data_IF_677864962298
#
_entry.id   IF_677864962298
#
_cell.length_a   1.000
_cell.length_b   1.000
_cell.length_c   1.000
_cell.angle_alpha   90.00
_cell.angle_beta   90.00
_cell.angle_gamma   90.00
#
_symmetry.space_group_name_H-M   'P 1'
#
loop_
_entity.id
_entity.type
_entity.pdbx_description
1 polymer ?
#
# COMPACT_ATOMS: atom_id res chain seq x y z
N UNK A 1 12.92 -12.99 29.27
CA UNK A 1 12.35 -14.00 28.30
C UNK A 1 12.09 -13.22 26.87
N UNK A 2 12.42 -13.88 25.83
CA UNK A 2 12.78 -13.57 24.67
C UNK A 2 10.96 -14.01 23.79
N UNK A 3 10.22 -13.09 23.78
CA UNK A 3 9.20 -13.35 23.23
C UNK A 3 9.41 -13.61 21.80
N UNK A 4 8.65 -14.33 20.92
CA UNK A 4 8.25 -14.70 19.92
C UNK A 4 7.89 -13.77 18.65
N UNK A 5 8.37 -12.81 17.14
CA UNK A 5 7.74 -12.45 16.59
C UNK A 5 7.32 -13.75 15.53
N UNK A 6 5.96 -13.60 14.93
CA UNK A 6 5.47 -14.34 13.84
C UNK A 6 4.63 -13.27 12.68
N UNK A 7 5.44 -14.24 11.57
CA UNK A 7 5.01 -13.62 10.10
C UNK A 7 3.28 -14.07 10.01
N UNK A 8 2.17 -13.72 9.47
CA UNK A 8 0.84 -14.76 9.72
C UNK A 8 0.71 -14.93 8.27
N UNK A 9 1.46 -14.35 7.05
CA UNK A 9 1.23 -14.03 5.28
C UNK A 9 2.48 -13.89 5.04
N UNK A 10 2.16 -13.95 3.47
CA UNK A 10 3.45 -13.44 2.51
C UNK A 10 4.25 -13.45 2.83
N UNK A 11 5.40 -13.77 3.42
CA UNK A 11 6.73 -13.21 2.99
C UNK A 11 7.39 -14.73 2.79
N UNK A 12 7.27 -15.04 1.50
CA UNK A 12 8.19 -16.36 1.08
C UNK A 12 9.60 -16.02 1.53
N UNK A 13 10.30 -15.29 1.25
CA UNK A 13 11.99 -15.16 1.66
C UNK A 13 11.98 -14.19 3.34
N UNK A 14 11.46 -14.17 4.11
CA UNK A 14 11.90 -13.78 5.51
C UNK A 14 13.48 -13.01 5.87
N UNK A 15 13.98 -13.08 5.41
CA UNK A 15 15.85 -12.79 5.17
C UNK A 15 16.00 -11.36 6.11
N UNK A 16 15.62 -10.36 6.46
CA UNK A 16 15.58 -9.33 7.34
C UNK A 16 14.86 -9.71 8.23
N UNK A 17 13.64 -9.83 8.70
CA UNK A 17 13.02 -10.36 9.51
C UNK A 17 14.27 -11.43 10.22
N UNK A 18 14.30 -12.64 9.93
CA UNK A 18 14.97 -13.83 10.31
C UNK A 18 16.43 -13.32 10.99
N UNK A 19 17.38 -12.00 10.14
CA UNK A 19 18.90 -11.36 10.52
C UNK A 19 18.18 -10.24 11.29
N UNK A 20 17.00 -9.94 11.54
CA UNK A 20 17.21 -8.39 12.95
C UNK A 20 16.58 -9.48 14.14
N UNK A 21 15.53 -10.48 13.84
CA UNK A 21 14.99 -11.07 15.14
C UNK A 21 15.92 -12.28 15.48
N UNK A 22 16.19 -12.82 15.06
CA UNK A 22 17.30 -13.57 15.18
C UNK A 22 16.64 -14.85 16.00
N UNK A 23 17.00 -15.42 17.47
CA UNK A 23 16.14 -16.14 17.94
C UNK A 23 15.16 -16.38 18.52
N UNK A 24 14.23 -14.89 18.35
CA UNK A 24 13.65 -14.24 18.83
C UNK A 24 12.15 -14.39 17.25
N UNK A 25 12.48 -15.21 15.97
CA UNK A 25 11.64 -15.12 14.93
C UNK A 25 10.95 -16.52 15.48
N UNK A 26 10.37 -17.25 14.70
CA UNK A 26 9.32 -17.98 14.78
C UNK A 26 8.50 -18.28 13.22
N UNK A 27 9.36 -19.66 12.85
CA UNK A 27 8.93 -20.23 11.34
C UNK A 27 7.50 -20.62 11.67
N UNK A 28 6.72 -21.08 12.80
CA UNK A 28 5.97 -21.72 12.92
C UNK A 28 4.78 -20.81 13.85
N UNK A 29 3.52 -21.03 13.50
CA UNK A 29 2.33 -20.62 14.77
C UNK A 29 2.68 -21.21 15.64
N UNK A 30 2.82 -20.82 17.53
CA UNK A 30 2.90 -21.83 18.13
C UNK A 30 1.88 -21.04 19.63
N UNK A 31 2.21 -21.22 20.65
CA UNK A 31 1.42 -20.57 21.69
C UNK A 31 2.48 -19.43 22.61
N UNK A 32 4.18 -19.44 21.83
CA UNK A 32 5.16 -18.54 22.46
C UNK A 32 5.06 -17.46 21.49
N UNK A 33 4.16 -17.21 20.96
CA UNK A 33 4.95 -15.99 19.87
C UNK A 33 3.88 -14.70 20.57
N UNK A 34 4.22 -13.96 21.02
CA UNK A 34 4.26 -12.97 21.49
C UNK A 34 3.19 -11.70 20.72
N UNK A 35 4.40 -11.52 19.20
CA UNK A 35 4.12 -10.63 18.24
C UNK A 35 3.82 -10.77 16.69
N UNK A 36 2.61 -10.47 15.92
CA UNK A 36 2.45 -11.02 14.98
C UNK A 36 3.11 -9.37 13.99
N UNK A 37 3.55 -10.19 12.71
CA UNK A 37 3.78 -9.73 11.64
C UNK A 37 2.84 -9.69 10.53
N UNK A 38 2.24 -8.76 9.96
CA UNK A 38 0.99 -8.97 9.89
C UNK A 38 1.07 -8.31 8.11
N UNK A 39 0.84 -8.44 6.79
CA UNK A 39 0.54 -8.00 5.67
C UNK A 39 -0.73 -8.06 4.90
N UNK A 40 -1.26 -9.14 5.13
CA UNK A 40 -3.00 -9.38 4.87
C UNK A 40 -3.27 -9.80 5.51
N UNK A 41 -3.43 -10.77 6.24
CA UNK A 41 -4.43 -11.42 7.25
C UNK A 41 -5.09 -10.51 7.56
N UNK A 42 -6.61 -11.25 7.93
CA UNK A 42 -6.89 -10.75 8.51
C UNK A 42 -6.97 -11.08 9.96
N UNK A 43 -7.06 -9.82 10.97
CA UNK A 43 -7.27 -10.20 11.94
C UNK A 43 -8.82 -10.09 13.03
N UNK A 44 -8.76 -11.04 13.31
CA UNK A 44 -10.07 -10.83 14.12
C UNK A 44 -10.03 -11.90 15.92
N UNK A 45 -10.94 -11.85 16.59
CA UNK A 45 -10.90 -12.69 17.94
C UNK A 45 -10.86 -13.98 17.34
N UNK A 46 -11.32 -14.87 16.11
CA UNK A 46 -11.31 -16.44 16.20
C UNK A 46 -9.63 -16.65 15.54
N UNK A 47 -8.83 -15.66 14.96
CA UNK A 47 -6.92 -15.86 14.81
C UNK A 47 -6.99 -15.13 15.92
N UNK A 48 -7.36 -14.22 16.73
CA UNK A 48 -6.39 -14.40 18.16
C UNK A 48 -6.66 -14.94 18.96
N UNK A 49 -7.47 -15.94 18.76
CA UNK A 49 -7.30 -17.19 20.22
C UNK A 49 -5.89 -17.91 19.80
N UNK A 50 -5.33 -18.00 18.92
CA UNK A 50 -4.86 -18.98 18.42
C UNK A 50 -3.15 -19.03 18.89
N UNK A 51 -3.35 -16.92 19.57
CA UNK A 51 -1.93 -16.78 20.21
C UNK A 51 -2.42 -16.11 21.75
N UNK A 52 -2.17 -16.89 22.90
CA UNK A 52 -2.54 -17.06 24.34
C UNK A 52 -1.98 -15.70 24.44
N UNK A 53 -0.50 -15.59 24.34
CA UNK A 53 0.70 -14.86 24.69
C UNK A 53 0.80 -13.62 24.27
N UNK A 54 -0.01 -13.41 23.28
CA UNK A 54 -0.38 -11.77 21.70
C UNK A 54 -0.09 -10.78 23.07
N UNK A 55 1.38 -9.79 22.53
CA UNK A 55 1.12 -8.62 23.29
C UNK A 55 1.22 -7.89 22.06
N UNK A 56 1.52 -8.07 20.81
CA UNK A 56 1.65 -6.59 20.00
C UNK A 56 0.94 -7.10 18.45
N UNK A 57 1.00 -6.09 17.37
CA UNK A 57 0.69 -6.47 15.95
C UNK A 57 1.33 -5.65 15.36
N UNK A 58 2.32 -6.02 14.58
CA UNK A 58 2.80 -4.67 13.55
C UNK A 58 2.04 -5.46 12.00
N UNK A 59 1.78 -3.93 11.90
CA UNK A 59 1.25 -4.44 10.16
C UNK A 59 2.17 -3.71 9.05
N UNK A 60 2.67 -4.26 8.33
CA UNK A 60 3.16 -4.15 7.12
C UNK A 60 2.39 -3.49 5.96
N UNK A 61 2.19 -2.24 6.33
CA UNK A 61 1.85 -1.18 5.55
C UNK A 61 0.93 -0.06 6.00
N UNK A 62 0.16 0.64 5.68
CA UNK A 62 -0.20 1.95 6.61
C UNK A 62 -1.68 1.84 7.07
N UNK A 63 -2.71 1.14 5.98
CA UNK A 63 -3.85 0.90 6.39
C UNK A 63 -3.71 -0.35 7.61
N UNK A 64 -4.89 -0.13 8.09
CA UNK A 64 -5.22 -1.67 9.45
C UNK A 64 -6.67 -1.84 9.15
N UNK A 65 -7.27 -2.04 8.01
CA UNK A 65 -8.59 -2.26 8.16
C UNK A 65 -9.02 -3.11 8.28
N UNK A 66 -8.12 -4.50 8.12
CA UNK A 66 -8.07 -5.71 8.20
C UNK A 66 -7.75 -6.33 9.52
N UNK A 67 -7.49 -5.18 10.25
CA UNK A 67 -7.25 -5.44 12.00
C UNK A 67 -8.36 -4.75 12.41
N UNK A 68 -9.04 -5.62 12.98
CA UNK A 68 -10.31 -5.76 14.15
C UNK A 68 -10.35 -5.30 15.32
N UNK A 69 -10.55 -3.34 15.42
CA UNK A 69 -10.05 -2.93 16.53
C UNK A 69 -10.66 -2.78 17.68
N UNK A 70 -11.58 -3.45 18.05
CA UNK A 70 -12.36 -4.03 19.10
C UNK A 70 -11.38 -4.96 20.02
N UNK A 71 -11.76 -6.44 18.81
CA UNK A 71 -10.85 -7.32 19.51
C UNK A 71 -9.25 -6.84 20.03
N UNK A 72 -8.99 -6.18 19.20
CA UNK A 72 -7.85 -5.48 19.92
C UNK A 72 -7.50 -5.34 21.08
N UNK A 73 -8.39 -4.24 21.33
CA UNK A 73 -8.53 -3.55 22.46
C UNK A 73 -9.03 -3.81 23.24
N UNK A 74 -10.09 -5.15 23.80
CA UNK A 74 -10.70 -6.41 24.60
C UNK A 74 -9.57 -7.04 25.14
N UNK A 75 -7.96 -7.28 23.94
CA UNK A 75 -7.31 -7.96 24.66
C UNK A 75 -5.77 -7.06 25.11
N UNK A 76 -5.68 -5.78 25.11
CA UNK A 76 -5.26 -4.69 25.69
C UNK A 76 -3.35 -5.02 24.36
N UNK A 77 -4.07 -5.18 22.88
CA UNK A 77 -2.47 -5.39 22.27
C UNK A 77 -2.30 -4.04 21.88
N UNK A 78 -0.83 -3.88 21.77
CA UNK A 78 -0.01 -3.03 20.93
C UNK A 78 -0.29 -3.19 19.26
N UNK A 79 -0.72 -1.79 18.69
CA UNK A 79 -0.76 -2.36 17.48
C UNK A 79 -0.03 -0.69 16.26
N UNK A 80 0.79 -1.84 15.72
CA UNK A 80 2.19 -0.79 15.15
C UNK A 80 1.46 -0.66 13.84
N UNK A 81 2.26 0.23 12.79
CA UNK A 81 1.96 0.46 11.41
C UNK A 81 3.52 0.68 10.73
N UNK A 82 3.46 0.64 9.73
CA UNK A 82 4.39 1.33 8.85
C UNK A 82 3.78 2.71 7.78
N UNK A 83 3.78 4.05 8.37
CA UNK A 83 3.05 4.87 7.81
C UNK A 83 3.07 5.77 6.88
N UNK A 84 4.68 5.17 6.31
CA UNK A 84 5.60 6.23 5.35
C UNK A 84 5.89 5.75 4.59
N UNK A 85 6.03 4.53 4.14
CA UNK A 85 7.13 3.55 3.58
C UNK A 85 6.59 3.88 2.09
N UNK A 86 5.80 3.95 1.40
CA UNK A 86 5.50 4.00 0.05
C UNK A 86 4.87 5.60 -0.52
N UNK A 87 4.82 6.68 0.51
CA UNK A 87 3.93 7.95 0.19
C UNK A 87 4.23 8.42 -1.67
N UNK A 88 5.57 8.14 -1.49
CA UNK A 88 6.75 8.73 -2.85
C UNK A 88 5.99 8.55 -3.75
N UNK A 89 6.09 6.52 -3.73
CA UNK A 89 5.42 5.83 -5.17
C UNK A 89 3.99 5.40 -4.88
N UNK A 90 2.73 5.76 -4.43
CA UNK A 90 1.61 6.13 -4.74
C UNK A 90 1.51 7.23 -5.23
N UNK A 91 2.11 8.07 -4.81
CA UNK A 91 2.07 9.90 -5.28
C UNK A 91 2.71 9.74 -6.59
N UNK A 92 3.48 9.21 -7.27
CA UNK A 92 3.68 8.90 -8.58
C UNK A 92 3.25 8.29 -9.19
N UNK A 93 2.73 7.08 -8.87
CA UNK A 93 1.67 6.54 -9.54
C UNK A 93 0.22 7.11 -9.74
N UNK A 94 -0.26 8.08 -8.73
CA UNK A 94 -1.36 9.17 -8.99
C UNK A 94 -0.67 10.22 -10.39
N UNK A 95 -0.02 10.64 -9.79
CA UNK A 95 0.54 11.41 -10.89
C UNK A 95 0.41 10.92 -12.63
N UNK A 96 1.36 9.54 -12.52
CA UNK A 96 1.16 8.88 -13.67
C UNK A 96 -0.22 8.56 -14.72
N UNK A 97 -0.67 8.56 -13.48
CA UNK A 97 -2.32 8.18 -13.75
C UNK A 97 -3.07 9.44 -14.76
N UNK A 98 -2.96 10.89 -13.40
CA UNK A 98 -2.78 11.84 -14.40
C UNK A 98 -2.80 12.14 -15.54
N UNK A 99 -1.12 11.72 -15.95
CA UNK A 99 -0.99 11.90 -17.41
C UNK A 99 -1.02 11.55 -18.22
N UNK A 100 -1.38 10.09 -17.70
CA UNK A 100 -2.22 8.78 -18.60
C UNK A 100 -3.35 9.54 -19.61
N UNK A 101 -4.31 10.12 -18.31
CA UNK A 101 -5.90 10.18 -18.86
C UNK A 101 -5.28 11.93 -19.92
N UNK A 102 -4.57 12.54 -19.05
CA UNK A 102 -5.03 14.16 -19.54
C UNK A 102 -4.17 14.02 -21.03
N UNK A 103 -3.59 13.39 -21.16
CA UNK A 103 -2.56 12.66 -22.40
C UNK A 103 -3.16 12.21 -23.43
N UNK A 104 -3.94 11.56 -23.04
CA UNK A 104 -4.75 10.26 -23.51
C UNK A 104 -3.82 9.25 -24.38
N UNK A 105 -2.85 8.67 -23.44
CA UNK A 105 -1.79 7.86 -23.24
C UNK A 105 -2.41 6.37 -23.87
N UNK A 106 -3.25 6.11 -22.83
CA UNK A 106 -3.72 4.75 -22.99
C UNK A 106 -4.76 4.63 -24.16
N UNK A 107 -5.12 5.65 -24.58
CA UNK A 107 -6.35 5.61 -26.12
C UNK A 107 -4.93 5.60 -27.38
N UNK A 108 -4.13 6.29 -27.07
CA UNK A 108 -3.31 5.90 -28.09
C UNK A 108 -2.21 4.87 -28.05
N UNK A 109 -1.74 4.08 -27.26
CA UNK A 109 -1.47 2.41 -26.98
C UNK A 109 -2.02 1.71 -28.07
N UNK A 110 -4.00 1.97 -27.22
CA UNK A 110 -4.48 0.73 -27.92
C UNK A 110 -4.49 1.04 -29.41
N UNK A 111 -4.85 2.25 -30.13
CA UNK A 111 -4.91 2.75 -31.43
C UNK A 111 -4.07 1.97 -32.26
N UNK A 112 -2.75 2.57 -31.97
CA UNK A 112 -1.69 2.47 -32.57
C UNK A 112 -1.24 0.64 -32.12
N UNK A 113 -1.51 -0.21 -31.53
CA UNK A 113 -1.47 -2.06 -31.12
C UNK A 113 -2.43 -2.11 -32.47
N UNK A 114 -3.81 -1.94 -32.78
CA UNK A 114 -4.67 -1.90 -33.39
C UNK A 114 -4.44 -1.60 -34.89
N UNK A 115 -4.14 -0.51 -35.25
CA UNK A 115 -3.98 -0.05 -36.83
C UNK A 115 -2.77 1.15 -36.42
N UNK A 116 -1.20 0.58 -36.70
CA UNK A 116 -0.38 1.64 -37.43
C UNK A 116 -0.31 2.73 -37.77
N UNK A 117 -1.08 2.42 -38.94
CA UNK A 117 -0.97 3.42 -40.10
C UNK A 117 -2.16 4.54 -40.03
N UNK A 118 -3.01 4.28 -38.27
CA UNK A 118 -3.94 5.70 -38.23
C UNK A 118 -3.83 6.20 -37.06
N UNK A 119 -2.94 5.62 -36.49
CA UNK A 119 -2.20 6.43 -35.05
C UNK A 119 -2.05 7.62 -35.02
N UNK A 120 -1.85 8.74 -36.28
CA UNK A 120 -2.23 10.11 -36.61
C UNK A 120 -3.09 11.07 -36.99
N UNK A 121 -4.33 10.65 -37.18
CA UNK A 121 -5.27 11.25 -37.27
C UNK A 121 -6.22 10.28 -36.35
N UNK A 122 -5.69 10.16 -35.24
CA UNK A 122 -7.02 9.97 -34.09
C UNK A 122 -7.46 10.72 -33.76
N UNK A 123 -8.57 10.45 -33.31
CA UNK A 123 -9.68 12.05 -32.90
C UNK A 123 -9.31 12.46 -31.54
N UNK A 124 -8.93 11.34 -30.77
CA UNK A 124 -8.27 12.03 -29.44
C UNK A 124 -7.34 13.01 -28.87
N UNK A 125 -6.56 13.30 -30.20
CA UNK A 125 -5.95 15.14 -30.12
C UNK A 125 -7.07 16.21 -29.72
N UNK A 126 -8.01 16.04 -30.10
CA UNK A 126 -9.57 17.20 -30.20
C UNK A 126 -9.53 17.05 -28.78
N UNK A 127 -9.54 16.13 -27.96
CA UNK A 127 -10.02 15.73 -26.22
C UNK A 127 -9.19 16.26 -25.59
N UNK A 128 -7.88 16.62 -26.09
CA UNK A 128 -6.44 16.50 -25.17
C UNK A 128 -6.50 17.70 -25.26
N UNK A 129 -6.41 18.33 -23.78
CA UNK A 129 -5.73 19.44 -22.87
C UNK A 129 -4.25 19.77 -22.59
N UNK A 130 -4.07 21.30 -22.82
CA UNK A 130 -3.00 21.40 -22.40
C UNK A 130 -2.68 20.95 -20.93
N UNK A 131 -1.65 20.92 -19.90
CA UNK A 131 -1.23 20.99 -18.12
C UNK A 131 -1.96 21.55 -17.77
N UNK A 132 -1.24 23.01 -18.02
CA UNK A 132 -1.80 24.56 -17.81
C UNK A 132 -2.99 25.10 -17.86
N UNK A 133 -3.94 24.23 -18.51
CA UNK A 133 -5.31 24.65 -18.60
C UNK A 133 -5.87 23.71 -18.16
N UNK A 134 -5.29 22.29 -16.85
CA UNK A 134 -6.03 21.48 -16.81
C UNK A 134 -6.24 21.90 -15.03
N UNK A 135 -7.85 21.85 -14.62
CA UNK A 135 -7.78 22.09 -13.10
C UNK A 135 -7.98 20.13 -12.72
N UNK A 136 -7.30 20.10 -11.47
CA UNK A 136 -7.44 18.82 -10.73
C UNK A 136 -7.73 18.78 -9.39
N UNK A 137 -9.26 18.16 -9.04
CA UNK A 137 -9.80 18.12 -7.63
C UNK A 137 -8.86 17.46 -7.01
N UNK A 138 -8.62 17.80 -5.87
CA UNK A 138 -7.80 16.76 -4.89
C UNK A 138 -8.75 16.43 -3.75
N UNK A 139 -9.14 15.52 -3.17
CA UNK A 139 -9.67 14.85 -2.22
C UNK A 139 -9.17 14.10 -1.16
N UNK A 140 -8.74 14.73 -0.09
CA UNK A 140 -7.68 14.03 0.64
C UNK A 140 -6.70 14.42 0.46
N UNK A 141 -5.69 15.46 1.22
CA UNK A 141 -4.77 16.10 1.05
C UNK A 141 -3.42 15.95 2.58
N UNK A 142 -3.95 14.97 2.91
CA UNK A 142 -2.41 14.03 3.48
C UNK A 142 -1.22 14.10 3.12
N UNK A 143 -0.72 12.73 3.80
CA UNK A 143 1.26 12.59 3.22
C UNK A 143 0.49 12.27 1.74
N UNK A 144 -0.35 11.51 1.17
CA UNK A 144 -0.03 11.09 -0.30
C UNK A 144 -0.65 11.82 -0.88
N UNK A 145 -1.86 12.78 -0.63
CA UNK A 145 -2.23 14.40 -0.88
C UNK A 145 -1.49 15.04 -1.58
N UNK A 146 -0.97 15.30 -0.14
CA UNK A 146 0.10 16.66 -0.45
C UNK A 146 1.10 16.74 -1.61
N UNK A 147 1.98 15.40 -1.26
CA UNK A 147 2.85 15.18 -2.33
C UNK A 147 2.26 15.35 -3.67
N UNK A 148 1.44 14.39 -4.00
CA UNK A 148 0.68 14.54 -5.48
C UNK A 148 0.48 15.54 -5.61
N UNK A 149 -0.34 16.41 -5.00
CA UNK A 149 -0.30 18.01 -5.42
C UNK A 149 1.17 18.84 -5.67
N UNK A 150 2.13 18.45 -5.27
CA UNK A 150 3.45 18.87 -5.15
C UNK A 150 3.85 18.59 -6.44
N UNK A 151 4.07 17.66 -6.62
CA UNK A 151 4.43 17.02 -7.90
C UNK A 151 3.66 17.02 -9.08
N UNK A 152 1.99 17.14 -9.33
CA UNK A 152 1.26 17.65 -9.95
C UNK A 152 1.32 18.96 -10.71
N UNK A 153 1.44 20.42 -9.99
CA UNK A 153 2.01 21.57 -10.14
C UNK A 153 3.34 21.72 -10.44
N UNK A 154 4.17 20.75 -10.51
CA UNK A 154 5.17 21.00 -11.40
C UNK A 154 5.23 20.86 -12.69
N UNK A 155 4.01 19.67 -13.36
CA UNK A 155 3.24 19.57 -14.58
C UNK A 155 3.03 20.08 -15.78
N UNK A 156 2.48 21.42 -14.68
CA UNK A 156 1.92 22.37 -15.54
C UNK A 156 0.83 23.06 -14.88
#
# INVERSE_FOLDING_TARGET
>A
MSGKAYITDYIVYPNIEKKILGKNFSSKKNKDVEVLLVWNQIINNKYLKQFPNLKGIVRYGVGIDKINQNDVKKRNLIVCNTPDYASDEVSDTALAYLLMITRGVSKYNYDSRKNFSQWKFNTTIKQIKRSNKTVVGVIGAGRIGSKFIKKSVLCG
#
